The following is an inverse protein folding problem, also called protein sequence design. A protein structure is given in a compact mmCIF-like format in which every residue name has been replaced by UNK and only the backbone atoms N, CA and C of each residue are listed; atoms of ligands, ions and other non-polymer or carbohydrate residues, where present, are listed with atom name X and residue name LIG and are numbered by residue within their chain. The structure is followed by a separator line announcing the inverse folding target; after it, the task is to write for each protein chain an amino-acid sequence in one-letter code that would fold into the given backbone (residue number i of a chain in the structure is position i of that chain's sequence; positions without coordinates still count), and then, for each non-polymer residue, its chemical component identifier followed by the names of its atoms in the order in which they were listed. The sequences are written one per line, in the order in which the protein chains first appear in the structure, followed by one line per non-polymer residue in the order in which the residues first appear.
data_IF_241948515341
#
_entry.id   IF_241948515341
#
_cell.length_a   1.000
_cell.length_b   1.000
_cell.length_c   1.000
_cell.angle_alpha   90.00
_cell.angle_beta   90.00
_cell.angle_gamma   90.00
#
_symmetry.space_group_name_H-M   'P 1'
#
loop_
_entity.id
_entity.type
_entity.pdbx_description
1 polymer ?
#
# COMPACT_ATOMS: atom_id res chain seq x y z
N UNK A 1 21.72 -21.31 -13.94
CA UNK A 1 22.03 -21.98 -12.87
C UNK A 1 21.49 -21.14 -11.18
N UNK A 2 20.60 -21.23 -10.63
CA UNK A 2 20.51 -20.86 -9.22
C UNK A 2 21.88 -20.46 -8.57
N UNK A 3 21.99 -18.73 -8.14
CA UNK A 3 23.05 -18.68 -7.39
C UNK A 3 23.41 -18.89 -6.32
N UNK A 4 24.63 -19.66 -5.38
CA UNK A 4 24.49 -20.54 -4.56
C UNK A 4 24.71 -19.83 -3.23
N UNK A 5 24.34 -18.56 -2.84
CA UNK A 5 23.35 -18.02 -1.68
C UNK A 5 21.97 -18.18 -1.57
N UNK A 6 21.40 -18.51 -2.63
CA UNK A 6 19.60 -19.37 -2.86
C UNK A 6 20.03 -20.56 -1.33
N UNK A 7 21.19 -21.10 -1.39
CA UNK A 7 20.73 -22.50 -0.55
C UNK A 7 21.14 -21.96 1.07
N UNK A 8 21.29 -20.52 1.16
CA UNK A 8 21.56 -20.35 2.40
C UNK A 8 20.59 -19.82 2.90
N UNK A 9 19.20 -19.01 2.06
CA UNK A 9 18.17 -18.42 2.27
C UNK A 9 17.01 -19.06 3.46
N UNK A 10 17.12 -18.49 4.72
CA UNK A 10 16.29 -18.51 5.63
C UNK A 10 14.45 -18.77 4.78
N UNK A 11 14.41 -18.06 3.92
CA UNK A 11 13.28 -18.69 3.30
C UNK A 11 12.22 -19.61 2.74
N UNK A 12 13.56 -20.75 2.41
CA UNK A 12 12.93 -21.89 2.30
C UNK A 12 12.90 -23.00 3.19
N UNK A 13 13.18 -22.44 4.40
CA UNK A 13 12.77 -23.23 5.59
C UNK A 13 11.27 -22.93 5.98
N UNK A 14 10.42 -22.03 5.32
CA UNK A 14 9.50 -21.91 5.84
C UNK A 14 8.38 -22.10 4.56
N UNK A 15 6.71 -21.94 4.62
CA UNK A 15 6.07 -22.49 3.73
C UNK A 15 5.88 -21.20 2.58
N UNK A 16 6.14 -21.34 1.53
CA UNK A 16 6.30 -20.49 0.05
C UNK A 16 4.87 -19.80 0.19
N UNK A 17 3.91 -19.88 0.95
CA UNK A 17 2.95 -19.15 0.55
C UNK A 17 3.04 -17.84 1.61
N UNK A 18 3.76 -17.99 2.24
CA UNK A 18 4.72 -17.06 3.39
C UNK A 18 4.71 -15.92 2.68
N UNK A 19 5.54 -15.98 1.77
CA UNK A 19 6.23 -14.99 1.05
C UNK A 19 4.89 -14.12 0.09
N UNK A 20 3.97 -14.57 -0.33
CA UNK A 20 2.96 -14.36 -1.38
C UNK A 20 2.14 -14.16 -0.22
N UNK A 21 1.85 -13.82 0.53
CA UNK A 21 0.46 -13.31 1.03
C UNK A 21 -0.39 -13.01 0.31
N UNK A 22 -2.51 -12.94 0.73
CA UNK A 22 -3.11 -12.61 0.28
C UNK A 22 -3.69 -11.05 0.99
N UNK A 23 -4.33 -10.10 0.14
CA UNK A 23 -5.06 -8.99 0.33
C UNK A 23 -5.33 -8.91 1.87
N UNK A 24 -5.09 -8.49 2.70
CA UNK A 24 -5.61 -8.33 4.43
C UNK A 24 -4.84 -9.20 5.28
N UNK A 25 -3.92 -9.86 5.09
CA UNK A 25 -3.12 -10.84 5.88
C UNK A 25 -2.02 -10.00 5.87
N UNK A 26 -2.11 -8.91 6.62
CA UNK A 26 -1.34 -8.12 7.11
C UNK A 26 -0.17 -8.95 8.51
N UNK A 27 -0.47 -9.45 9.02
CA UNK A 27 0.20 -10.60 10.34
C UNK A 27 1.15 -11.40 9.16
N UNK A 28 0.64 -11.77 8.25
CA UNK A 28 1.62 -12.69 7.53
C UNK A 28 2.80 -11.76 6.33
N UNK A 29 2.38 -10.67 6.53
CA UNK A 29 3.32 -9.87 5.44
C UNK A 29 4.58 -9.59 6.67
N UNK A 30 3.66 -8.88 7.76
CA UNK A 30 4.87 -8.00 9.18
C UNK A 30 6.03 -10.17 9.49
N UNK A 31 5.04 -10.84 9.38
CA UNK A 31 5.89 -12.77 9.46
C UNK A 31 6.92 -11.90 8.82
N UNK A 32 6.84 -12.60 7.22
CA UNK A 32 7.36 -12.57 5.95
C UNK A 32 8.55 -11.92 6.30
N UNK A 33 8.17 -10.38 6.19
CA UNK A 33 9.45 -9.50 6.93
C UNK A 33 10.39 -9.27 8.00
N UNK A 34 9.83 -9.83 8.67
CA UNK A 34 10.62 -10.29 10.22
C UNK A 34 11.45 -11.31 9.72
N UNK A 35 11.19 -12.71 8.92
CA UNK A 35 12.11 -13.54 8.70
C UNK A 35 13.70 -13.41 7.73
N UNK A 36 12.42 -12.20 6.46
CA UNK A 36 13.34 -11.88 5.86
C UNK A 36 15.00 -10.98 6.40
N UNK A 37 14.30 -10.34 7.09
CA UNK A 37 14.77 -9.19 8.29
C UNK A 37 16.29 -10.46 8.69
N UNK A 38 16.25 -11.35 9.23
CA UNK A 38 17.07 -12.06 9.69
C UNK A 38 17.55 -12.51 8.97
N UNK A 39 17.47 -13.09 7.87
CA UNK A 39 18.44 -13.95 6.83
C UNK A 39 19.68 -13.71 6.53
N UNK A 40 20.50 -14.69 6.62
CA UNK A 40 21.65 -14.46 6.40
C UNK A 40 22.25 -13.57 5.04
N UNK A 41 21.22 -14.28 3.99
CA UNK A 41 21.82 -13.57 2.74
C UNK A 41 20.86 -12.41 2.21
N UNK A 42 20.08 -11.64 3.16
CA UNK A 42 19.50 -10.58 2.89
C UNK A 42 20.47 -9.64 2.00
N UNK A 43 21.63 -9.52 2.38
CA UNK A 43 22.18 -7.96 1.23
C UNK A 43 22.35 -8.73 -0.06
N UNK A 44 22.29 -10.27 -0.48
CA UNK A 44 22.43 -10.90 -1.69
C UNK A 44 21.06 -11.09 -2.53
N UNK A 45 20.33 -11.28 -1.87
CA UNK A 45 19.04 -11.19 -2.16
C UNK A 45 18.59 -9.38 -2.09
N UNK A 46 18.81 -8.46 -1.77
CA UNK A 46 18.93 -6.85 -2.14
C UNK A 46 19.09 -6.72 -3.37
N UNK A 47 20.41 -7.01 -4.04
CA UNK A 47 21.15 -6.94 -4.76
C UNK A 47 20.76 -7.58 -5.95
N UNK A 48 19.84 -8.64 -5.21
CA UNK A 48 19.26 -9.41 -6.92
C UNK A 48 17.98 -8.85 -6.96
N UNK A 49 17.11 -8.18 -6.40
CA UNK A 49 15.98 -7.66 -6.27
C UNK A 49 16.32 -5.90 -6.64
N UNK A 50 17.49 -5.50 -6.34
CA UNK A 50 17.41 -4.21 -7.03
C UNK A 50 17.93 -4.09 -8.83
N UNK A 51 18.47 -5.42 -8.96
CA UNK A 51 18.67 -5.92 -10.61
C UNK A 51 17.15 -6.63 -11.57
N UNK A 52 16.15 -7.21 -10.47
CA UNK A 52 15.66 -8.20 -11.24
C UNK A 52 14.20 -7.67 -11.32
N UNK A 53 13.72 -6.57 -10.47
CA UNK A 53 12.80 -5.62 -9.72
C UNK A 53 11.30 -6.77 -9.61
N UNK A 54 11.66 -7.89 -9.16
CA UNK A 54 10.47 -8.77 -8.92
C UNK A 54 8.95 -8.40 -8.10
N UNK A 55 7.95 -9.50 -9.21
CA UNK A 55 6.89 -7.96 -9.43
C UNK A 55 5.50 -8.23 -8.36
N UNK A 56 5.85 -9.57 -7.39
CA UNK A 56 5.30 -9.32 -6.26
C UNK A 56 5.48 -10.03 -5.21
N UNK A 57 5.53 -10.16 -4.03
CA UNK A 57 5.36 -10.94 -2.83
C UNK A 57 6.69 -9.74 -1.75
N UNK A 58 7.23 -10.73 -0.81
CA UNK A 58 8.30 -9.67 0.08
C UNK A 58 9.46 -10.58 -0.50
N UNK A 59 10.41 -9.38 -0.33
CA UNK A 59 11.75 -10.08 -1.37
C UNK A 59 12.69 -8.72 -0.37
N UNK A 60 13.51 -9.38 0.07
CA UNK A 60 14.77 -8.56 1.15
C UNK A 60 14.07 -7.65 1.88
N UNK A 61 12.85 -8.36 2.42
CA UNK A 61 12.51 -7.55 3.60
C UNK A 61 11.11 -6.70 3.34
N UNK A 62 11.10 -6.08 1.96
CA UNK A 62 10.34 -4.74 1.57
C UNK A 62 9.08 -5.75 0.30
N UNK A 63 8.03 -5.34 0.63
CA UNK A 63 6.75 -5.44 0.07
C UNK A 63 7.06 -4.88 -1.71
N UNK A 64 6.54 -5.17 -2.64
CA UNK A 64 6.79 -4.23 -3.69
C UNK A 64 6.22 -3.25 -3.28
N UNK A 65 5.52 -2.81 -2.71
CA UNK A 65 5.19 -0.96 -2.14
C UNK A 65 6.11 -0.28 -1.92
N UNK A 66 6.75 -1.07 -0.87
CA UNK A 66 8.00 -0.58 0.19
C UNK A 66 9.45 -0.25 -0.91
N UNK A 67 8.93 -1.41 -1.87
CA UNK A 67 10.37 -0.67 -3.24
C UNK A 67 9.91 -0.01 -4.09
N UNK A 68 8.56 0.63 -4.28
CA UNK A 68 8.19 1.35 -5.12
C UNK A 68 8.41 2.59 -4.67
N UNK A 69 7.82 2.98 -3.24
CA UNK A 69 8.67 3.77 -2.35
C UNK A 69 9.59 4.29 -2.01
N UNK A 70 10.71 3.37 -1.64
CA UNK A 70 12.22 3.84 -1.99
C UNK A 70 12.37 4.04 -3.30
N UNK A 71 12.32 3.47 -4.52
CA UNK A 71 12.67 4.38 -5.85
C UNK A 71 12.07 5.47 -6.32
N UNK A 72 10.84 6.31 -5.42
CA UNK A 72 10.71 7.33 -5.34
C UNK A 72 9.39 7.57 -6.77
N UNK A 73 9.32 5.82 -6.59
CA UNK A 73 8.12 6.27 -8.04
C UNK A 73 6.58 6.56 -7.26
N UNK A 74 6.62 7.56 -6.52
CA UNK A 74 4.71 7.84 -6.06
C UNK A 74 3.69 8.38 -7.19
N UNK A 75 3.59 7.05 -7.31
CA UNK A 75 2.44 6.83 -8.70
C UNK A 75 2.49 5.53 -9.18
N UNK A 76 3.09 4.79 -9.22
CA UNK A 76 3.17 3.45 -9.71
C UNK A 76 2.51 2.12 -9.08
N UNK A 77 2.32 2.60 -8.14
CA UNK A 77 1.12 2.02 -7.09
C UNK A 77 -0.68 1.48 -6.97
N UNK A 78 -0.85 2.59 -8.54
CA UNK A 78 -2.17 2.56 -8.88
C UNK A 78 -2.77 1.58 -9.79
N UNK A 79 -1.47 0.77 -10.59
CA UNK A 79 -1.92 -0.06 -10.73
C UNK A 79 -1.63 -1.54 -10.50
N UNK A 80 -0.73 -1.57 -9.17
CA UNK A 80 -0.42 -2.92 -8.91
C UNK A 80 -1.71 -3.45 -7.30
N UNK A 81 -2.23 -4.47 -8.23
CA UNK A 81 -3.35 -4.81 -7.79
C UNK A 81 -3.27 -5.26 -6.11
N UNK A 82 -1.94 -5.59 -5.03
CA UNK A 82 -1.93 -6.13 -4.13
C UNK A 82 -2.21 -4.70 -3.08
N UNK A 83 -2.16 -3.84 -4.42
CA UNK A 83 -2.00 -2.48 -3.41
C UNK A 83 -3.02 -1.45 -3.81
N UNK A 84 -3.84 -1.72 -4.77
CA UNK A 84 -5.27 -1.02 -5.21
C UNK A 84 -6.19 -1.69 -3.89
N UNK A 85 -5.85 -2.41 -2.91
CA UNK A 85 -6.52 -3.23 -2.53
C UNK A 85 -6.22 -2.89 -1.19
N UNK A 86 -5.05 -1.73 -0.86
CA UNK A 86 -4.75 -1.35 0.76
C UNK A 86 -4.69 0.11 0.81
N UNK A 87 -4.63 0.59 -0.96
CA UNK A 87 -5.00 1.84 -0.34
C UNK A 87 -6.48 2.69 -1.34
N UNK A 88 -7.34 1.87 -1.11
CA UNK A 88 -8.75 1.47 -1.51
C UNK A 88 -9.41 2.33 -0.02
N UNK A 89 -8.45 2.90 0.85
CA UNK A 89 -8.99 3.78 1.98
C UNK A 89 -8.54 4.92 2.27
N UNK A 90 -8.14 6.02 1.22
CA UNK A 90 -7.78 7.31 1.84
C UNK A 90 -9.38 7.97 1.99
N UNK A 91 -10.13 7.30 2.61
CA UNK A 91 -11.55 7.72 3.10
C UNK A 91 -11.89 8.29 4.08
N UNK A 92 -12.88 9.27 4.23
CA UNK A 92 -13.03 10.10 4.98
C UNK A 92 -12.65 11.50 4.65
N UNK A 93 -12.12 12.14 3.56
CA UNK A 93 -12.43 13.14 2.83
C UNK A 93 -12.76 13.66 1.92
N UNK A 94 -13.11 14.86 1.30
CA UNK A 94 -13.96 15.48 0.15
C UNK A 94 -13.24 14.75 -1.25
N UNK A 95 -11.91 14.80 -1.39
CA UNK A 95 -11.30 14.51 -1.92
C UNK A 95 -11.32 12.34 -2.26
N UNK A 96 -11.74 12.23 -1.29
CA UNK A 96 -11.98 10.45 -0.94
C UNK A 96 -13.48 9.82 -1.80
N UNK A 97 -14.47 11.59 -1.22
CA UNK A 97 -15.25 11.19 -1.98
C UNK A 97 -16.27 11.81 -3.87
N UNK A 98 -15.06 12.63 -4.27
CA UNK A 98 -14.97 12.86 -5.41
C UNK A 98 -14.58 12.15 -6.32
N UNK A 99 -13.25 10.74 -5.49
CA UNK A 99 -13.01 9.97 -6.66
C UNK A 99 -13.84 8.62 -6.45
N UNK A 100 -14.66 8.63 -5.76
CA UNK A 100 -16.21 7.88 -5.56
C UNK A 100 -16.64 8.01 -6.78
N UNK A 101 -17.08 9.16 -6.88
CA UNK A 101 -17.73 9.74 -8.12
C UNK A 101 -17.68 9.93 -9.40
N UNK A 102 -16.41 9.69 -9.32
CA UNK A 102 -15.32 9.87 -11.01
C UNK A 102 -15.52 8.72 -11.52
N UNK A 103 -15.53 7.17 -10.49
CA UNK A 103 -15.05 6.25 -11.10
C UNK A 103 -16.74 5.01 -11.17
N UNK A 104 -17.98 6.14 -10.68
CA UNK A 104 -19.21 5.49 -10.66
C UNK A 104 -19.09 4.65 -9.81
N UNK A 105 -18.78 4.48 -8.24
CA UNK A 105 -18.83 3.75 -7.32
C UNK A 105 -19.90 4.77 -6.29
N UNK A 106 -20.35 3.52 -5.47
CA UNK A 106 -20.82 4.40 -4.45
C UNK A 106 -19.77 4.23 -2.99
N UNK A 107 -20.57 5.85 -2.86
CA UNK A 107 -18.98 6.58 -1.73
C UNK A 107 -19.02 5.64 -0.84
N UNK A 108 -18.40 5.20 0.17
CA UNK A 108 -18.28 4.65 1.38
C UNK A 108 -18.94 5.56 2.24
N UNK A 109 -19.37 5.38 3.69
CA UNK A 109 -20.02 5.90 4.74
C UNK A 109 -18.67 7.12 4.83
N UNK A 110 -17.40 6.81 5.68
CA UNK A 110 -16.78 7.65 5.60
C UNK A 110 -16.36 9.20 4.57
N UNK A 111 -16.36 8.79 3.25
CA UNK A 111 -16.37 9.94 2.32
C UNK A 111 -17.80 10.72 2.46
N UNK A 112 -19.06 9.90 2.36
CA UNK A 112 -20.24 10.52 2.16
C UNK A 112 -19.75 11.69 3.76
N UNK A 113 -19.84 11.19 4.81
CA UNK A 113 -19.81 12.25 6.13
C UNK A 113 -18.92 13.53 6.06
N UNK A 114 -17.53 13.22 5.63
CA UNK A 114 -16.96 14.40 5.17
C UNK A 114 -17.09 14.93 4.19
N UNK A 115 -17.84 14.85 3.03
CA UNK A 115 -18.13 15.79 1.98
C UNK A 115 -19.57 16.68 2.93
N UNK A 116 -20.68 15.71 3.48
CA UNK A 116 -21.30 16.92 4.45
C UNK A 116 -21.07 17.58 5.47
N UNK A 117 -19.84 17.33 5.85
CA UNK A 117 -19.48 18.66 6.50
C UNK A 117 -18.82 19.23 6.09
N UNK A 118 -18.19 18.90 5.25
CA UNK A 118 -17.54 20.12 4.42
C UNK A 118 -18.75 21.03 4.06
N UNK A 119 -19.92 20.71 3.49
CA UNK A 119 -20.89 21.41 2.56
C UNK A 119 -21.38 21.96 3.80
N UNK A 120 -22.02 21.55 5.11
CA UNK A 120 -22.28 22.01 6.13
C UNK A 120 -21.28 23.34 6.56
N UNK A 121 -20.17 23.25 6.60
CA UNK A 121 -19.25 24.43 7.25
C UNK A 121 -19.21 25.44 5.93
N UNK A 122 -19.14 25.36 4.81
CA UNK A 122 -19.14 26.16 3.68
C UNK A 122 -20.91 27.05 3.87
N UNK A 123 -21.53 26.55 4.05
CA UNK A 123 -22.76 27.36 4.49
C UNK A 123 -23.04 27.72 5.75
N UNK A 124 -22.45 27.58 6.40
CA UNK A 124 -22.40 28.37 7.72
C UNK A 124 -21.06 29.27 7.76
N UNK A 125 -20.52 29.26 7.00
CA UNK A 125 -19.15 30.28 6.33
C UNK A 125 -19.49 31.42 5.49
N UNK A 126 -20.73 31.01 4.64
CA UNK A 126 -21.32 31.98 3.45
C UNK A 126 -22.24 32.62 4.42
N UNK A 127 -23.11 32.07 5.00
CA UNK A 127 -23.96 33.00 6.62
C UNK A 127 -23.69 33.97 6.82
N UNK A 128 -21.93 33.75 7.67
CA UNK A 128 -21.75 34.29 8.83
C UNK A 128 -21.41 36.06 7.98
N UNK A 129 -20.58 35.47 6.63
CA UNK A 129 -20.00 37.04 5.83
C UNK A 129 -21.52 37.56 4.85
N UNK A 130 -22.21 37.27 5.21
CA UNK A 130 -23.57 37.78 4.49
C UNK A 130 -24.50 38.76 6.30
N UNK A 131 -24.01 37.96 7.19
CA UNK A 131 -24.89 38.99 8.23
C UNK A 131 -23.21 39.89 8.86
N UNK A 132 -22.38 39.86 8.51
CA UNK A 132 -21.49 41.27 8.52
C UNK A 132 -21.34 41.94 7.81
N UNK A 133 -22.03 41.61 6.71
CA UNK A 133 -21.68 42.67 5.82
C UNK A 133 -23.09 43.63 5.04
#
# INVERSE_FOLDING_TARGET
MRPDWHHQAACRDHDPDLWFPRAGQNERVELAQSICRACPVLDQCRDWVDRHDPPYGVWAGLTQGDRDTKRGHRGSYRSDPWIKAALTHRCGTTAGYARHRRNDEEACQACKTANTEYNAERTRRRRSRKSDA
#
